data_IF_680210812528
#
_entry.id   IF_680210812528
#
_cell.length_a   1.000
_cell.length_b   1.000
_cell.length_c   1.000
_cell.angle_alpha   90.00
_cell.angle_beta   90.00
_cell.angle_gamma   90.00
#
_symmetry.space_group_name_H-M   'P 1'
#
loop_
_entity.id
_entity.type
_entity.pdbx_description
1 polymer ?
#
# COMPACT_ATOMS: atom_id res chain seq x y z
N UNK A 1 4.44 10.79 -31.82
CA UNK A 1 5.00 11.59 -31.38
C UNK A 1 6.50 10.58 -30.32
N UNK A 2 7.65 10.78 -31.21
CA UNK A 2 8.84 9.93 -30.56
C UNK A 2 9.33 10.47 -29.23
N UNK A 3 9.15 9.71 -28.44
CA UNK A 3 10.12 10.20 -27.17
C UNK A 3 11.72 9.61 -27.47
N UNK A 4 11.76 11.47 -27.65
CA UNK A 4 13.39 11.45 -27.28
C UNK A 4 13.78 10.98 -25.74
N UNK A 5 14.50 9.20 -25.63
CA UNK A 5 14.92 8.66 -24.70
C UNK A 5 16.60 9.46 -24.75
N UNK A 6 16.80 9.98 -23.64
CA UNK A 6 18.13 10.12 -23.50
C UNK A 6 18.66 9.48 -22.58
N UNK A 7 18.32 8.15 -23.28
CA UNK A 7 19.41 7.38 -22.74
C UNK A 7 20.88 6.91 -23.24
N UNK A 8 21.46 7.93 -22.09
CA UNK A 8 23.26 7.71 -22.50
C UNK A 8 23.43 6.08 -22.99
N UNK A 9 23.75 5.54 -24.62
CA UNK A 9 24.72 4.23 -24.29
C UNK A 9 25.95 4.26 -23.69
N UNK A 10 26.16 3.31 -22.48
CA UNK A 10 27.36 3.14 -22.16
C UNK A 10 28.13 2.15 -22.95
N UNK A 11 29.17 2.74 -23.26
CA UNK A 11 30.40 1.55 -23.93
C UNK A 11 31.14 1.03 -23.25
N UNK A 12 31.08 0.07 -22.07
CA UNK A 12 31.59 -0.17 -20.85
C UNK A 12 33.21 -0.69 -21.14
N UNK A 13 33.73 -0.56 -22.61
CA UNK A 13 35.23 -0.40 -23.06
C UNK A 13 35.90 1.23 -23.12
N UNK A 14 34.98 2.13 -23.65
CA UNK A 14 35.28 3.02 -23.81
C UNK A 14 35.41 4.19 -22.22
N UNK A 15 34.17 3.85 -22.18
CA UNK A 15 33.94 4.74 -20.57
C UNK A 15 34.38 4.27 -19.41
N UNK A 16 35.28 2.79 -19.41
CA UNK A 16 36.06 2.15 -18.32
C UNK A 16 36.97 1.68 -18.81
N UNK A 17 38.41 1.89 -19.47
CA UNK A 17 39.12 1.77 -20.08
C UNK A 17 40.18 0.72 -19.75
N UNK A 18 39.79 0.41 -18.10
CA UNK A 18 40.40 -0.26 -17.10
C UNK A 18 40.00 -1.47 -16.90
N UNK A 19 38.58 -1.73 -17.34
CA UNK A 19 38.10 -2.84 -16.89
C UNK A 19 38.33 -3.68 -17.60
N UNK A 20 39.12 -5.48 -17.08
CA UNK A 20 39.11 -6.39 -17.48
C UNK A 20 38.35 -7.24 -17.73
N UNK A 21 38.48 -8.35 -18.79
CA UNK A 21 37.61 -9.57 -19.29
C UNK A 21 36.85 -10.12 -18.70
N UNK A 22 37.79 -10.15 -17.09
CA UNK A 22 37.24 -11.37 -16.11
C UNK A 22 35.95 -10.28 -15.24
N UNK A 23 36.31 -8.89 -15.18
CA UNK A 23 34.95 -8.01 -14.81
C UNK A 23 33.95 -7.83 -15.53
N UNK A 24 34.19 -7.93 -17.27
CA UNK A 24 33.00 -8.09 -17.99
C UNK A 24 32.60 -9.21 -17.60
N UNK A 25 32.67 -9.92 -17.39
CA UNK A 25 32.39 -11.73 -17.66
C UNK A 25 31.52 -12.03 -16.36
N UNK A 26 32.10 -11.12 -15.19
CA UNK A 26 31.39 -11.30 -13.96
C UNK A 26 29.78 -10.39 -14.15
N UNK A 27 29.88 -9.26 -14.73
CA UNK A 27 28.88 -8.08 -15.04
C UNK A 27 27.80 -8.65 -15.97
N UNK A 28 28.42 -9.30 -16.90
CA UNK A 28 27.59 -10.14 -17.59
C UNK A 28 26.47 -11.20 -17.31
N UNK A 29 27.63 -12.24 -15.90
CA UNK A 29 26.87 -13.04 -16.07
C UNK A 29 25.55 -12.50 -14.28
N UNK A 30 25.80 -11.58 -13.82
CA UNK A 30 25.52 -10.69 -12.76
C UNK A 30 23.86 -10.19 -13.93
N UNK A 31 24.12 -9.35 -14.58
CA UNK A 31 23.29 -9.06 -15.73
C UNK A 31 22.11 -10.11 -16.05
N UNK A 32 22.43 -11.32 -16.72
CA UNK A 32 21.78 -12.32 -16.82
C UNK A 32 20.92 -12.69 -16.33
N UNK A 33 21.76 -12.97 -14.97
CA UNK A 33 20.47 -13.50 -13.62
C UNK A 33 19.51 -12.52 -13.69
N UNK A 34 20.15 -11.25 -13.18
CA UNK A 34 18.78 -10.56 -12.98
C UNK A 34 17.59 -10.91 -14.13
N UNK A 35 18.14 -10.32 -15.30
CA UNK A 35 16.89 -10.13 -16.21
C UNK A 35 15.86 -11.57 -16.22
N UNK A 36 17.15 -12.80 -16.24
CA UNK A 36 16.16 -14.08 -15.78
C UNK A 36 15.18 -14.21 -14.57
N UNK A 37 15.59 -13.79 -13.55
CA UNK A 37 14.73 -13.48 -12.07
C UNK A 37 13.74 -12.58 -12.83
N UNK A 38 13.74 -11.61 -13.23
CA UNK A 38 12.82 -10.37 -13.74
C UNK A 38 11.70 -11.32 -15.06
N UNK A 39 12.30 -12.21 -15.59
CA UNK A 39 11.18 -12.99 -16.64
C UNK A 39 10.43 -13.91 -15.80
N UNK A 40 11.15 -14.56 -15.25
CA UNK A 40 10.56 -15.83 -14.27
C UNK A 40 9.32 -14.85 -13.46
N UNK A 41 10.00 -14.51 -12.63
CA UNK A 41 8.82 -13.63 -11.63
C UNK A 41 7.99 -12.88 -12.34
N UNK A 42 7.79 -12.74 -13.79
CA UNK A 42 6.71 -11.78 -14.57
C UNK A 42 6.01 -13.13 -15.31
N UNK A 43 6.97 -14.66 -15.33
CA UNK A 43 5.77 -15.42 -16.07
C UNK A 43 4.95 -15.53 -14.73
N UNK A 44 4.85 -15.45 -13.36
CA UNK A 44 4.33 -15.93 -12.27
C UNK A 44 3.15 -14.98 -11.91
N UNK A 45 3.06 -13.78 -12.69
CA UNK A 45 2.11 -12.72 -12.33
C UNK A 45 0.56 -13.41 -12.68
N UNK A 46 -0.03 -13.41 -11.97
CA UNK A 46 -1.84 -13.69 -11.84
C UNK A 46 -2.32 -12.41 -11.57
N UNK A 47 -3.53 -11.27 -12.96
CA UNK A 47 -4.12 -10.73 -12.28
C UNK A 47 -5.05 -10.40 -12.01
N UNK A 48 -5.73 -12.03 -11.36
CA UNK A 48 -6.70 -12.67 -10.59
C UNK A 48 -6.35 -12.47 -9.73
N UNK A 49 -5.43 -12.01 -8.54
CA UNK A 49 -4.56 -12.19 -7.73
C UNK A 49 -4.29 -10.66 -7.04
N UNK A 50 -5.09 -10.19 -5.40
CA UNK A 50 -4.18 -8.71 -5.95
C UNK A 50 -3.06 -8.62 -5.07
N UNK A 51 -2.21 -9.35 -4.74
CA UNK A 51 -1.24 -9.44 -4.34
C UNK A 51 -0.18 -11.09 -4.97
N UNK A 52 0.82 -10.82 -5.74
CA UNK A 52 1.52 -12.15 -6.13
C UNK A 52 3.02 -12.44 -5.08
N UNK A 53 2.76 -13.53 -4.69
CA UNK A 53 4.08 -13.61 -3.43
C UNK A 53 5.00 -15.14 -3.82
N UNK A 54 6.01 -14.44 -4.64
CA UNK A 54 7.46 -14.91 -5.52
C UNK A 54 8.27 -15.47 -4.59
N UNK A 55 8.31 -16.87 -4.68
CA UNK A 55 9.14 -17.42 -3.63
C UNK A 55 10.87 -17.85 -4.30
N UNK A 56 11.84 -16.83 -3.97
CA UNK A 56 12.85 -17.05 -4.20
C UNK A 56 14.00 -18.47 -4.26
N UNK A 57 13.86 -19.09 -3.12
CA UNK A 57 13.96 -20.64 -3.31
C UNK A 57 13.44 -21.38 -4.39
N UNK A 58 12.06 -21.61 -4.84
CA UNK A 58 11.62 -22.04 -6.15
C UNK A 58 12.14 -21.64 -6.79
N UNK A 59 12.33 -20.44 -7.42
CA UNK A 59 13.12 -20.08 -8.90
C UNK A 59 14.61 -19.97 -8.46
N UNK A 60 15.21 -20.84 -7.70
CA UNK A 60 16.88 -21.08 -7.62
C UNK A 60 17.25 -19.48 -7.27
N UNK A 61 16.39 -18.29 -7.04
CA UNK A 61 17.64 -17.31 -6.63
C UNK A 61 17.67 -17.14 -5.08
N UNK A 62 18.69 -16.88 -4.80
CA UNK A 62 19.58 -16.98 -3.51
C UNK A 62 19.33 -15.04 -3.17
N UNK A 63 18.31 -14.82 -2.22
CA UNK A 63 18.16 -13.29 -1.63
C UNK A 63 19.54 -12.88 -0.81
N UNK A 64 19.98 -13.39 -0.37
CA UNK A 64 21.22 -12.50 0.45
C UNK A 64 22.04 -11.25 -0.92
N UNK A 65 21.41 -10.96 -1.38
CA UNK A 65 21.19 -9.50 -1.95
C UNK A 65 21.73 -8.65 -1.37
N UNK A 66 22.55 -7.54 -1.39
CA UNK A 66 23.34 -6.39 -1.22
C UNK A 66 21.70 -5.32 -1.26
N UNK A 67 22.06 -4.45 -0.41
CA UNK A 67 20.93 -2.98 -0.72
C UNK A 67 20.71 -2.32 -2.25
N UNK A 68 21.92 -2.70 -2.82
CA UNK A 68 22.48 -2.08 -4.11
C UNK A 68 21.35 -3.09 -4.64
N UNK A 69 21.57 -4.42 -4.89
CA UNK A 69 21.34 -5.59 -5.81
C UNK A 69 19.54 -5.36 -5.47
N UNK A 70 18.73 -5.53 -4.38
CA UNK A 70 17.97 -5.67 -4.01
C UNK A 70 16.87 -4.14 -4.52
N UNK A 71 17.47 -3.38 -4.58
CA UNK A 71 17.16 -1.71 -5.52
C UNK A 71 17.19 -2.09 -7.10
N UNK A 72 18.22 -2.60 -7.23
CA UNK A 72 18.46 -2.64 -8.46
C UNK A 72 16.93 -3.86 -9.27
N UNK A 73 16.72 -4.44 -8.83
CA UNK A 73 15.65 -5.94 -9.08
C UNK A 73 14.38 -4.97 -9.09
N UNK A 74 14.15 -4.87 -7.54
CA UNK A 74 12.87 -3.73 -7.31
C UNK A 74 12.58 -2.68 -8.75
N UNK A 75 13.35 -1.69 -9.05
CA UNK A 75 13.37 -0.98 -10.17
C UNK A 75 13.43 -1.68 -11.78
N UNK A 76 13.68 -2.74 -11.46
CA UNK A 76 13.69 -3.60 -12.77
C UNK A 76 12.25 -4.40 -12.59
N UNK A 77 11.86 -4.48 -12.27
CA UNK A 77 10.18 -5.28 -11.81
C UNK A 77 8.86 -4.03 -11.86
N UNK A 78 9.91 -3.41 -11.62
CA UNK A 78 8.80 -1.94 -11.70
C UNK A 78 8.53 -1.28 -12.85
N UNK A 79 9.57 -1.63 -13.90
CA UNK A 79 9.23 -1.57 -14.97
C UNK A 79 8.34 -1.91 -15.78
N UNK A 80 7.95 -2.99 -15.54
CA UNK A 80 6.48 -3.68 -15.84
C UNK A 80 4.91 -2.58 -15.08
N UNK A 81 4.43 -2.59 -16.55
CA UNK A 81 3.19 -1.03 -15.78
C UNK A 81 2.17 -2.14 -14.91
N UNK A 82 1.95 -3.13 -14.89
CA UNK A 82 1.31 -4.12 -13.94
C UNK A 82 1.04 -4.23 -12.53
N UNK A 83 2.65 -4.06 -12.20
CA UNK A 83 3.19 -3.77 -10.93
C UNK A 83 2.92 -2.27 -10.47
N UNK A 84 2.51 -2.15 -9.24
CA UNK A 84 2.27 -0.73 -8.68
C UNK A 84 3.56 -0.33 -7.31
N UNK A 85 3.93 -2.00 -6.62
CA UNK A 85 4.91 -1.80 -5.77
C UNK A 85 5.67 -3.16 -5.86
N UNK A 86 6.78 -3.27 -5.36
CA UNK A 86 7.55 -4.21 -4.96
C UNK A 86 8.27 -4.30 -3.47
N UNK A 87 8.06 -5.18 -2.59
CA UNK A 87 8.17 -5.73 -1.54
C UNK A 87 8.91 -6.90 -1.44
N UNK A 88 9.98 -7.12 -0.47
CA UNK A 88 11.15 -7.84 -0.42
C UNK A 88 10.49 -8.58 0.93
N UNK A 89 10.36 -9.77 1.06
CA UNK A 89 10.42 -10.40 3.00
C UNK A 89 11.16 -11.48 2.87
N UNK A 90 12.49 -10.78 3.52
CA UNK A 90 13.80 -11.97 3.65
C UNK A 90 13.67 -12.90 4.81
N UNK A 91 12.60 -13.02 5.53
CA UNK A 91 12.30 -13.70 6.37
C UNK A 91 11.78 -14.95 5.92
N UNK A 92 10.70 -15.08 4.97
CA UNK A 92 9.92 -16.09 4.33
C UNK A 92 10.45 -16.16 2.72
N UNK A 93 11.93 -15.61 2.44
CA UNK A 93 12.44 -15.54 1.36
C UNK A 93 11.52 -15.31 -0.08
N UNK A 94 10.92 -14.25 -0.04
CA UNK A 94 9.71 -14.04 -1.23
C UNK A 94 10.02 -12.35 -1.63
N UNK A 95 9.64 -12.50 -3.07
CA UNK A 95 9.49 -11.14 -3.75
C UNK A 95 8.02 -10.79 -3.48
N UNK A 96 7.19 -9.89 -2.74
CA UNK A 96 5.66 -9.29 -2.79
C UNK A 96 5.45 -8.49 -3.92
N UNK A 97 4.61 -8.97 -4.85
CA UNK A 97 4.43 -7.75 -5.85
C UNK A 97 2.69 -7.11 -6.24
N UNK A 98 2.50 -6.64 -5.80
CA UNK A 98 1.05 -5.76 -5.87
C UNK A 98 1.03 -5.21 -7.31
N UNK A 99 -0.65 -5.94 -7.59
CA UNK A 99 -0.58 -5.17 -8.78
C UNK A 99 -1.03 -3.36 -8.86
N UNK A 100 -1.08 -3.17 -9.88
CA UNK A 100 -1.43 -1.85 -10.17
C UNK A 100 -3.24 -1.48 -10.38
N UNK A 101 -3.69 -2.72 -11.00
CA UNK A 101 -5.11 -2.92 -11.40
C UNK A 101 -5.47 -4.38 -11.78
N UNK A 102 -5.69 -4.73 -10.21
CA UNK A 102 -5.99 -6.41 -9.96
C UNK A 102 -7.07 -6.73 -10.78
N UNK A 103 -7.57 -7.99 -11.16
CA UNK A 103 -8.97 -7.92 -12.12
C UNK A 103 -10.00 -8.63 -10.81
N UNK A 104 -10.46 -7.90 -10.25
CA UNK A 104 -11.89 -8.53 -8.53
C UNK A 104 -13.04 -7.44 -9.32
N UNK A 105 -13.73 -8.02 -8.88
CA UNK A 105 -14.99 -7.54 -9.04
C UNK A 105 -15.48 -7.82 -7.70
N UNK A 106 -15.89 -6.76 -6.83
CA UNK A 106 -16.44 -6.35 -5.65
C UNK A 106 -17.93 -6.47 -5.58
N UNK A 107 -18.25 -7.84 -5.64
CA UNK A 107 -19.86 -7.73 -6.08
C UNK A 107 -20.74 -7.77 -4.73
N UNK A 108 -20.30 -7.82 -3.45
CA UNK A 108 -21.01 -7.62 -1.87
C UNK A 108 -20.44 -6.51 -1.88
N UNK A 109 -20.79 -4.86 -1.67
CA UNK A 109 -20.78 -3.99 -0.98
C UNK A 109 -21.79 -3.04 -0.09
N UNK A 110 -22.01 -3.16 1.08
CA UNK A 110 -22.67 -2.55 2.25
C UNK A 110 -22.16 -1.99 2.96
N UNK A 111 -22.41 -0.30 1.97
CA UNK A 111 -22.23 1.06 3.03
C UNK A 111 -23.40 1.46 3.91
N UNK A 112 -22.73 1.08 5.16
CA UNK A 112 -23.46 1.83 6.25
C UNK A 112 -22.81 3.45 6.67
N UNK A 113 -24.28 3.96 6.92
CA UNK A 113 -24.22 5.52 7.11
C UNK A 113 -24.21 5.18 8.42
N UNK A 114 -22.89 5.63 9.39
CA UNK A 114 -22.63 6.11 10.86
C UNK A 114 -21.30 6.75 10.85
N UNK A 115 -21.68 7.61 11.37
CA UNK A 115 -20.07 8.56 12.18
C UNK A 115 -19.57 8.34 13.13
N UNK A 116 -18.44 7.97 13.55
CA UNK A 116 -17.70 7.79 14.63
C UNK A 116 -16.41 8.33 14.87
N UNK A 117 -16.88 9.17 16.43
CA UNK A 117 -15.55 9.52 16.17
C UNK A 117 -14.57 8.62 17.51
N UNK A 118 -13.11 8.73 17.26
CA UNK A 118 -12.57 8.09 18.13
C UNK A 118 -10.14 8.78 18.19
N UNK A 119 -9.70 8.17 18.55
CA UNK A 119 -8.55 8.76 19.02
C UNK A 119 -7.39 6.96 18.47
N UNK A 120 -7.16 6.81 17.71
CA UNK A 120 -5.99 5.67 16.86
C UNK A 120 -4.84 6.15 16.05
N UNK A 121 -3.75 5.47 16.11
CA UNK A 121 -2.41 5.35 15.39
C UNK A 121 -3.31 5.29 13.66
N UNK A 122 -2.80 6.25 12.71
CA UNK A 122 -2.94 6.38 11.27
C UNK A 122 -1.42 6.14 11.00
N UNK A 123 -1.04 5.46 10.01
CA UNK A 123 0.26 5.34 9.07
C UNK A 123 -0.29 6.20 7.69
N UNK A 124 1.01 6.77 7.10
CA UNK A 124 0.93 6.86 5.73
C UNK A 124 0.75 6.18 4.99
N UNK A 125 1.50 4.68 4.90
CA UNK A 125 0.31 3.90 4.01
C UNK A 125 0.95 2.10 4.52
N UNK A 126 -0.22 1.45 4.16
CA UNK A 126 0.39 0.46 4.42
C UNK A 126 0.11 -0.63 3.33
N UNK A 127 0.75 -1.45 2.56
CA UNK A 127 0.52 -2.07 1.39
C UNK A 127 -0.51 -3.55 1.59
N UNK A 128 -0.33 -4.11 2.41
CA UNK A 128 -1.29 -5.11 2.92
C UNK A 128 -2.05 -4.97 4.55
N UNK A 129 -2.55 -5.96 5.33
CA UNK A 129 -3.35 -6.01 6.79
C UNK A 129 -2.17 -6.60 7.33
N UNK A 130 -1.39 -7.31 7.31
CA UNK A 130 0.10 -7.81 7.87
C UNK A 130 0.96 -7.08 8.44
N UNK A 131 1.10 -5.94 7.37
CA UNK A 131 2.05 -4.39 7.64
C UNK A 131 1.12 -3.71 8.81
N UNK A 132 -0.14 -3.20 8.67
CA UNK A 132 -1.10 -2.80 9.33
C UNK A 132 -1.32 -3.42 10.62
N UNK A 133 -1.30 -4.20 10.86
CA UNK A 133 -0.99 -5.23 12.36
C UNK A 133 -0.22 -5.51 12.93
N UNK A 134 0.84 -5.45 12.17
CA UNK A 134 2.51 -5.10 12.93
C UNK A 134 2.74 -3.69 13.64
N UNK A 135 2.03 -2.61 13.23
CA UNK A 135 2.34 -1.85 13.61
C UNK A 135 1.08 -0.94 14.14
N UNK A 136 0.51 -1.61 14.59
CA UNK A 136 -0.95 -1.58 15.21
C UNK A 136 -0.05 -1.42 17.24
N UNK A 137 -0.51 -0.42 17.44
CA UNK A 137 0.54 0.00 18.80
C UNK A 137 -1.06 0.42 19.59
N UNK A 138 -2.24 -0.26 20.41
CA UNK A 138 -2.62 0.23 21.72
C UNK A 138 -2.14 1.28 22.22
N UNK A 139 -0.54 1.04 22.62
CA UNK A 139 0.11 2.00 23.38
C UNK A 139 0.65 2.77 22.99
N UNK A 140 0.70 2.87 21.87
CA UNK A 140 1.10 4.60 20.82
C UNK A 140 0.76 5.46 21.09
N UNK A 141 1.79 7.01 21.39
CA UNK A 141 1.51 7.89 21.94
C UNK A 141 1.11 9.12 21.25
N UNK A 142 1.48 8.33 19.93
CA UNK A 142 0.83 9.05 18.71
C UNK A 142 -0.39 8.76 17.89
N UNK A 143 -1.90 8.94 18.77
CA UNK A 143 -2.63 8.76 18.26
C UNK A 143 -3.25 10.28 17.44
N UNK A 144 -3.92 10.18 16.36
CA UNK A 144 -4.71 11.10 16.01
C UNK A 144 -6.16 11.16 16.06
N UNK A 145 -6.95 12.28 16.24
CA UNK A 145 -8.30 12.01 15.83
C UNK A 145 -9.06 11.96 14.41
N UNK A 146 -9.84 10.46 14.60
CA UNK A 146 -10.39 10.05 13.33
C UNK A 146 -12.03 10.29 13.43
N UNK A 147 -12.15 10.24 12.31
CA UNK A 147 -13.52 10.04 12.30
C UNK A 147 -14.21 9.28 11.50
N UNK A 148 -14.74 8.71 11.53
CA UNK A 148 -15.14 7.19 10.11
C UNK A 148 -16.79 8.06 10.03
N UNK A 149 -16.28 8.50 8.60
CA UNK A 149 -17.15 8.35 8.15
C UNK A 149 -18.69 7.55 7.74
N UNK A 150 -17.90 6.43 7.65
CA UNK A 150 -19.07 5.23 6.57
C UNK A 150 -18.19 3.92 7.20
N UNK A 151 -19.07 2.99 7.41
CA UNK A 151 -18.51 1.56 7.64
C UNK A 151 -19.08 1.15 5.98
N UNK A 152 -17.94 0.16 5.41
CA UNK A 152 -17.94 -0.32 4.28
C UNK A 152 -17.69 -1.52 4.60
N UNK A 153 -18.83 -2.71 4.56
CA UNK A 153 -19.08 -4.13 5.10
C UNK A 153 -18.87 -5.15 3.20
N UNK A 154 -17.19 -5.76 3.06
CA UNK A 154 -17.33 -6.64 2.69
C UNK A 154 -17.63 -8.06 2.86
N UNK A 155 -17.95 -9.12 2.08
CA UNK A 155 -18.10 -10.45 1.88
C UNK A 155 -16.57 -11.00 2.46
N UNK A 156 -16.51 -12.19 2.86
CA UNK A 156 -15.28 -12.86 2.92
C UNK A 156 -14.13 -12.62 1.86
N UNK A 157 -14.99 -13.16 0.61
CA UNK A 157 -13.95 -13.34 -0.79
C UNK A 157 -13.47 -11.57 -0.94
N UNK A 158 -14.23 -11.02 -0.76
CA UNK A 158 -14.42 -9.81 -1.23
C UNK A 158 -13.31 -8.69 -0.45
N UNK A 159 -13.48 -8.90 0.96
CA UNK A 159 -12.44 -8.77 2.39
C UNK A 159 -11.10 -9.27 1.69
N UNK A 160 -10.85 -10.76 1.98
CA UNK A 160 -9.75 -11.40 1.75
C UNK A 160 -8.83 -10.59 0.28
N UNK A 161 -9.23 -10.39 -0.29
CA UNK A 161 -9.04 -9.88 -1.57
C UNK A 161 -8.68 -8.75 -1.59
N UNK A 162 -9.25 -7.79 -0.65
CA UNK A 162 -8.66 -6.10 -0.68
C UNK A 162 -7.68 -6.32 0.68
N UNK A 163 -7.08 -6.68 1.70
CA UNK A 163 -6.38 -6.77 3.03
C UNK A 163 -5.03 -7.45 2.16
N UNK A 164 -5.28 -7.82 1.19
CA UNK A 164 -3.72 -8.15 0.93
C UNK A 164 -2.89 -7.09 -0.25
N UNK A 165 -3.85 -6.22 -0.47
CA UNK A 165 -3.18 -4.55 -1.43
C UNK A 165 -4.41 -3.63 -1.10
N UNK A 166 -3.92 -3.17 -0.05
CA UNK A 166 -5.04 -1.83 0.74
C UNK A 166 -4.70 -0.60 -0.49
N UNK A 167 -3.89 -0.27 -1.18
CA UNK A 167 -3.41 0.36 -1.77
C UNK A 167 -4.80 0.57 -3.43
N UNK A 168 -5.00 -0.58 -3.83
CA UNK A 168 -5.72 -0.47 -4.64
C UNK A 168 -6.69 -0.03 -5.16
N UNK A 169 -7.03 0.51 -6.41
CA UNK A 169 -7.99 1.74 -6.61
C UNK A 169 -9.75 0.60 -6.80
N UNK A 170 -10.06 0.91 -5.64
CA UNK A 170 -11.33 0.21 -5.47
C UNK A 170 -12.63 1.23 -5.90
N UNK A 171 -13.93 0.73 -6.66
CA UNK A 171 -14.32 1.89 -6.32
C UNK A 171 -15.38 2.11 -5.07
N UNK A 172 -15.61 1.36 -4.45
CA UNK A 172 -15.56 2.04 -3.18
C UNK A 172 -15.33 2.64 -2.48
N UNK A 173 -13.86 2.61 -2.63
CA UNK A 173 -13.06 4.10 -1.54
C UNK A 173 -13.41 5.49 -3.01
N UNK A 174 -13.61 4.96 -4.28
CA UNK A 174 -13.41 6.45 -5.05
C UNK A 174 -14.58 7.09 -5.21
N UNK A 175 -16.10 6.11 -4.66
CA UNK A 175 -17.42 6.95 -5.11
C UNK A 175 -17.50 7.09 -3.29
N UNK A 176 -16.53 7.32 -2.33
CA UNK A 176 -17.08 7.81 -1.32
C UNK A 176 -15.74 8.90 -1.08
N UNK A 177 -15.19 9.87 -1.95
CA UNK A 177 -13.57 10.40 -2.31
C UNK A 177 -14.27 11.52 -0.84
N UNK A 178 -15.29 12.69 -1.56
CA UNK A 178 -15.89 13.53 -0.74
C UNK A 178 -15.92 13.40 0.49
N UNK A 179 -15.88 12.36 1.30
CA UNK A 179 -15.38 12.22 2.76
C UNK A 179 -14.17 11.77 3.21
N UNK A 180 -13.40 11.61 2.31
CA UNK A 180 -11.87 11.47 2.60
C UNK A 180 -10.90 12.22 2.87
N UNK A 181 -10.94 13.05 3.98
CA UNK A 181 -9.97 14.56 3.82
C UNK A 181 -9.24 14.19 5.14
N UNK A 182 -8.33 15.49 5.45
CA UNK A 182 -7.87 16.06 6.56
C UNK A 182 -8.31 17.31 7.21
N UNK A 183 -9.13 17.37 8.24
CA UNK A 183 -9.98 18.68 8.41
C UNK A 183 -8.58 19.93 9.37
N UNK A 184 -8.93 20.82 9.40
CA UNK A 184 -8.84 21.80 9.60
C UNK A 184 -7.83 22.04 10.85
N UNK A 185 -8.49 20.57 12.16
CA UNK A 185 -8.10 20.30 12.79
C UNK A 185 -7.05 19.55 13.29
N UNK A 186 -6.84 18.56 11.69
CA UNK A 186 -5.97 17.93 11.35
C UNK A 186 -6.98 16.39 12.35
N UNK A 187 -8.32 15.98 12.54
CA UNK A 187 -8.38 14.74 12.28
C UNK A 187 -8.53 14.56 10.85
N UNK A 188 -9.09 12.87 10.75
CA UNK A 188 -8.45 12.00 9.66
C UNK A 188 -10.07 11.76 9.41
N UNK A 189 -10.74 12.11 8.49
CA UNK A 189 -11.94 11.69 7.90
C UNK A 189 -11.78 10.42 6.93
N UNK A 190 -12.42 9.23 7.45
CA UNK A 190 -12.03 7.76 6.64
C UNK A 190 -12.79 6.91 6.59
N UNK A 191 -12.90 6.04 6.00
CA UNK A 191 -13.90 4.88 5.54
C UNK A 191 -13.41 3.77 6.59
N UNK A 192 -14.17 3.14 7.18
CA UNK A 192 -14.27 1.86 7.69
C UNK A 192 -14.42 0.44 7.05
N UNK A 193 -13.52 0.07 6.75
CA UNK A 193 -13.58 -1.46 6.11
C UNK A 193 -13.54 -2.59 6.61
N UNK A 194 -14.09 -3.18 6.67
CA UNK A 194 -14.40 -4.68 7.46
C UNK A 194 -15.05 -5.87 6.71
N UNK A 195 -14.64 -6.81 6.86
CA UNK A 195 -16.07 -8.33 6.53
C UNK A 195 -16.66 -7.81 7.34
N UNK A 196 -17.93 -8.51 6.84
CA UNK A 196 -19.44 -8.73 7.43
C UNK A 196 -19.59 -9.40 8.75
N UNK A 197 -20.37 -8.96 9.69
CA UNK A 197 -20.31 -9.89 11.08
C UNK A 197 -18.95 -9.48 11.74
N UNK A 198 -17.79 -9.02 11.09
CA UNK A 198 -16.36 -8.73 11.88
C UNK A 198 -16.55 -7.53 13.04
N UNK A 199 -15.73 -7.40 13.60
CA UNK A 199 -15.56 -6.38 14.87
C UNK A 199 -14.15 -5.37 14.21
N UNK A 200 -13.12 -6.09 13.61
CA UNK A 200 -12.50 -5.59 13.29
C UNK A 200 -12.11 -5.23 11.81
N UNK A 201 -11.40 -4.35 11.58
CA UNK A 201 -11.11 -3.93 10.01
C UNK A 201 -10.24 -3.10 10.02
N UNK A 202 -10.11 -1.92 8.58
CA UNK A 202 -9.17 -0.95 8.51
C UNK A 202 -9.73 -0.09 8.14
N UNK A 203 -8.94 1.39 8.71
CA UNK A 203 -9.38 2.47 8.76
C UNK A 203 -8.99 3.27 7.18
N UNK A 204 -9.33 3.72 6.04
CA UNK A 204 -8.78 4.27 4.84
C UNK A 204 -8.95 5.92 4.93
N UNK A 205 -8.31 6.65 4.14
CA UNK A 205 -8.91 7.84 3.82
C UNK A 205 -7.35 8.06 2.66
N UNK A 206 -8.17 8.21 1.53
CA UNK A 206 -7.18 8.69 0.34
C UNK A 206 -7.87 10.58 0.26
N UNK A 207 -6.60 11.27 0.71
CA UNK A 207 -6.97 12.78 1.55
C UNK A 207 -7.41 13.27 0.01
N UNK A 208 -8.00 14.02 -0.26
CA UNK A 208 -9.04 14.15 -1.87
C UNK A 208 -7.81 15.52 -2.06
N UNK A 209 -7.62 16.53 -1.16
CA UNK A 209 -6.69 17.40 -1.12
C UNK A 209 -5.14 17.21 -1.72
N UNK A 210 -4.26 16.23 -0.78
CA UNK A 210 -3.43 16.13 -1.04
C UNK A 210 -2.75 14.62 -1.59
N UNK A 211 -3.76 14.04 -2.32
CA UNK A 211 -3.56 12.73 -2.41
C UNK A 211 -2.48 11.85 -1.87
N UNK A 212 -2.62 12.08 0.06
CA UNK A 212 -1.84 11.33 0.71
C UNK A 212 -2.98 10.38 1.34
N UNK A 213 -2.29 8.84 0.76
CA UNK A 213 -2.89 7.66 1.46
C UNK A 213 -2.69 7.56 3.32
N UNK A 214 -3.93 7.55 3.90
CA UNK A 214 -3.81 6.75 5.40
C UNK A 214 -4.88 5.99 5.90
N UNK A 215 -3.44 4.73 6.43
CA UNK A 215 -4.44 3.60 7.14
C UNK A 215 -3.90 3.23 8.50
N UNK A 216 -4.83 2.23 9.25
CA UNK A 216 -4.88 1.94 10.20
C UNK A 216 -5.96 0.74 10.43
N UNK A 217 -5.10 -0.22 11.24
CA UNK A 217 -6.02 -1.44 11.62
C UNK A 217 -6.50 -1.04 13.20
N UNK A 218 -7.85 -1.37 13.18
CA UNK A 218 -8.47 -1.10 14.32
C UNK A 218 -9.28 -2.84 14.35
N UNK A 219 -8.63 -2.92 16.17
CA UNK A 219 -8.99 -4.76 16.72
C UNK A 219 -10.98 -4.42 16.71
N UNK A 220 -11.31 -3.31 16.89
CA UNK A 220 -13.13 -3.32 17.29
C UNK A 220 -13.05 -1.51 17.56
N UNK A 221 -14.70 -1.36 17.61
CA UNK A 221 -14.92 -0.07 17.75
C UNK A 221 -15.24 0.34 19.02
N UNK A 222 -14.82 -0.25 20.06
CA UNK A 222 -15.19 -0.09 21.41
C UNK A 222 -14.34 1.31 22.04
N UNK A 223 -13.31 1.67 21.50
CA UNK A 223 -13.30 3.51 21.74
C UNK A 223 -13.63 4.49 20.54
N UNK A 224 -14.21 4.19 19.69
CA UNK A 224 -15.54 5.25 18.86
C UNK A 224 -16.83 5.42 19.54
N UNK A 225 -16.99 6.30 19.56
CA UNK A 225 -18.05 7.14 19.65
C UNK A 225 -19.11 7.75 18.67
N UNK A 226 -20.48 7.19 18.64
CA UNK A 226 -21.23 7.63 17.67
C UNK A 226 -21.35 9.57 18.30
N UNK A 227 -21.65 10.07 17.04
CA UNK A 227 -21.39 11.73 16.92
C UNK A 227 -22.28 11.93 15.68
N UNK A 228 -23.34 13.19 16.16
CA UNK A 228 -24.53 13.73 14.88
C UNK A 228 -23.37 14.52 14.26
N UNK A 229 -23.98 15.29 13.30
CA UNK A 229 -23.56 16.35 12.53
C UNK A 229 -23.30 18.11 13.58
N UNK A 230 -24.30 17.88 14.62
CA UNK A 230 -24.44 19.10 15.22
C UNK A 230 -23.22 18.80 16.68
N UNK A 231 -23.12 17.81 16.97
CA UNK A 231 -22.08 17.76 17.96
C UNK A 231 -20.94 17.37 17.28
N UNK A 232 -20.35 17.33 16.00
CA UNK A 232 -19.10 17.47 15.16
C UNK A 232 -19.47 18.93 15.10
N UNK A 233 -19.77 19.99 14.45
CA UNK A 233 -19.59 21.23 14.42
C UNK A 233 -19.43 21.83 15.88
N UNK A 234 -20.20 21.94 16.85
CA UNK A 234 -19.94 22.02 18.06
C UNK A 234 -18.41 21.60 18.47
N UNK A 235 -17.67 20.46 18.61
CA UNK A 235 -16.39 19.91 18.51
C UNK A 235 -15.24 20.78 18.07
N UNK A 236 -15.71 21.44 16.34
CA UNK A 236 -15.22 22.04 15.50
C UNK A 236 -15.44 23.25 15.92
N UNK A 237 -16.00 23.70 16.76
CA UNK A 237 -16.55 25.22 16.95
C UNK A 237 -15.23 25.76 18.58
N UNK A 238 -15.53 24.49 19.52
CA UNK A 238 -14.98 24.89 20.76
C UNK A 238 -13.22 24.87 20.88
N UNK A 239 -12.81 24.54 19.77
CA UNK A 239 -11.10 24.65 19.36
C UNK A 239 -10.96 25.64 18.51
N UNK A 240 -11.60 26.54 18.71
CA UNK A 240 -10.79 27.57 17.90
C UNK A 240 -10.46 28.46 18.62
N UNK A 241 -9.01 29.04 18.98
CA UNK A 241 -8.51 29.95 19.72
C UNK A 241 -9.11 30.75 20.70
N UNK A 242 -8.77 30.48 21.71
CA UNK A 242 -8.83 31.33 23.03
C UNK A 242 -7.91 32.75 22.53
N UNK A 243 -8.87 34.15 22.24
CA UNK A 243 -7.87 35.19 22.06
C UNK A 243 -7.63 35.67 23.64
N UNK A 244 -6.48 35.53 23.85
CA UNK A 244 -5.96 35.66 24.91
C UNK A 244 -4.30 36.72 24.57
#
# INVERSE_FOLDING_TARGET
MTRNSNIKVIDLTEDFPSISQRELDILERFIKQILWLKEDVINEFDNQKSRCDISCLELGFDISFNEDEVKLVKELLMTDERIREVSFDFELEKIKLYLARPEHAYDSVNVVERKLYGEIALNKYFNDIDDAVSCYSSESKAKNGVVIEKVIELDKKDYGFFIRNIQQETSFINDNSDVQFVDSQRNIHCLFIKQEASEQGLLICKDSETNDFYSGFVPNLDDFQEISMEEYNDMDEQSGPEMV
#
